data_IF_032210972323
#
_entry.id   IF_032210972323
#
_cell.length_a   1.000
_cell.length_b   1.000
_cell.length_c   1.000
_cell.angle_alpha   90.00
_cell.angle_beta   90.00
_cell.angle_gamma   90.00
#
_symmetry.space_group_name_H-M   'P 1'
#
loop_
_entity.id
_entity.type
_entity.pdbx_description
1 polymer ?
#
# COMPACT_ATOMS: atom_id res chain seq x y z
N UNK A 1 34.29 -5.78 12.37
CA UNK A 1 32.74 -5.08 12.15
C UNK A 1 32.72 -4.62 10.84
N UNK A 2 31.10 -5.26 10.54
CA UNK A 2 30.69 -5.24 9.40
C UNK A 2 30.08 -4.07 9.00
N UNK A 3 30.57 -2.93 8.28
CA UNK A 3 30.20 -1.79 7.82
C UNK A 3 28.42 -2.41 6.75
N UNK A 4 27.22 -1.91 7.82
CA UNK A 4 26.08 -1.75 7.09
C UNK A 4 26.40 -0.72 6.24
N UNK A 5 26.36 -0.98 4.53
CA UNK A 5 26.46 -0.01 3.85
C UNK A 5 25.19 0.84 4.32
N UNK A 6 24.82 2.10 3.77
CA UNK A 6 23.31 2.80 3.99
C UNK A 6 22.55 2.42 2.91
N UNK A 7 21.91 1.79 3.07
CA UNK A 7 20.30 0.97 2.46
C UNK A 7 20.30 2.47 1.40
N UNK A 8 20.21 2.49 0.12
CA UNK A 8 20.08 3.20 -1.10
C UNK A 8 18.78 3.88 -0.94
N UNK A 9 18.66 4.78 -1.28
CA UNK A 9 17.26 5.94 -1.66
C UNK A 9 16.04 5.35 -2.27
N UNK A 10 16.52 3.82 -3.23
CA UNK A 10 15.62 3.47 -4.12
C UNK A 10 15.28 2.38 -3.07
N UNK A 11 15.92 1.54 -2.53
CA UNK A 11 15.75 0.54 -1.78
C UNK A 11 15.15 1.09 -0.56
N UNK A 12 15.08 2.45 -0.13
CA UNK A 12 14.16 3.13 1.05
C UNK A 12 12.76 3.23 0.56
N UNK A 13 13.06 3.77 -0.88
CA UNK A 13 11.29 3.85 -1.45
C UNK A 13 10.79 2.91 -2.02
N UNK A 14 11.96 1.32 -2.40
CA UNK A 14 11.00 0.32 -2.80
C UNK A 14 9.96 -0.41 -1.37
N UNK A 15 10.93 -0.40 -0.21
CA UNK A 15 10.57 -0.71 1.01
C UNK A 15 9.56 -0.06 1.82
N UNK A 16 8.75 1.49 0.90
CA UNK A 16 7.98 2.45 1.50
C UNK A 16 6.64 1.90 0.76
N UNK A 17 7.09 1.42 -0.68
CA UNK A 17 6.29 1.34 -1.74
C UNK A 17 5.95 -0.36 -1.52
N UNK A 18 6.53 -1.20 -0.31
CA UNK A 18 6.70 -2.54 -0.49
C UNK A 18 6.28 -3.01 1.24
N UNK A 19 7.12 -2.40 2.11
CA UNK A 19 6.70 -2.39 3.66
C UNK A 19 5.86 -1.12 4.58
N UNK A 20 4.83 -1.55 5.31
CA UNK A 20 4.67 -2.82 6.08
C UNK A 20 5.83 -2.52 6.91
N UNK A 21 6.10 -1.39 7.06
CA UNK A 21 6.64 -0.85 8.48
C UNK A 21 7.62 0.78 8.19
N UNK A 22 7.29 1.36 9.29
CA UNK A 22 7.45 2.89 9.13
C UNK A 22 9.12 3.06 8.82
N UNK A 23 9.49 3.99 8.21
CA UNK A 23 10.79 4.14 8.11
C UNK A 23 11.32 5.55 8.54
N UNK A 24 11.98 5.70 9.77
CA UNK A 24 12.33 7.62 10.10
C UNK A 24 12.47 8.42 9.48
N UNK A 25 11.69 9.59 9.37
CA UNK A 25 11.80 10.37 8.41
C UNK A 25 10.78 10.27 6.97
N UNK A 26 9.83 8.96 7.05
CA UNK A 26 8.95 9.26 6.10
C UNK A 26 7.73 8.67 6.22
N UNK A 27 6.68 9.60 6.54
CA UNK A 27 4.81 9.00 6.80
C UNK A 27 4.71 7.72 6.10
N UNK A 28 4.67 6.35 6.52
CA UNK A 28 3.94 5.24 6.41
C UNK A 28 2.64 5.22 6.25
N UNK A 29 1.93 6.30 6.54
CA UNK A 29 0.76 6.32 6.41
C UNK A 29 -0.20 7.86 6.98
N UNK A 30 -1.29 8.15 5.94
CA UNK A 30 -2.12 8.96 6.44
C UNK A 30 -2.87 8.42 7.09
N UNK A 31 -2.96 8.53 8.16
CA UNK A 31 -3.61 7.69 9.63
C UNK A 31 -4.88 8.94 9.46
N UNK A 32 -4.87 9.69 9.13
CA UNK A 32 -5.99 11.11 8.77
C UNK A 32 -5.83 11.49 7.42
N UNK A 33 -7.31 12.92 6.83
CA UNK A 33 -7.24 13.13 5.54
C UNK A 33 -8.32 12.23 4.82
N UNK A 34 -8.46 12.93 3.46
CA UNK A 34 -9.75 12.28 2.41
C UNK A 34 -8.88 10.86 2.04
N UNK A 35 -9.06 9.91 1.43
CA UNK A 35 -8.67 9.04 0.93
C UNK A 35 -10.21 8.04 0.42
N UNK A 36 -9.46 6.97 0.11
CA UNK A 36 -10.44 5.55 -0.42
C UNK A 36 -9.97 4.35 -0.16
N UNK A 37 -10.98 3.37 0.47
CA UNK A 37 -10.57 2.19 0.79
C UNK A 37 -11.61 1.19 0.10
N UNK A 38 -11.36 -0.20 0.01
CA UNK A 38 -12.64 -1.12 -0.70
C UNK A 38 -12.13 -2.28 0.46
N UNK A 39 -13.11 -3.01 1.02
CA UNK A 39 -12.59 -4.43 0.96
C UNK A 39 -12.47 -5.08 -0.14
N UNK A 40 -11.68 -6.28 -0.10
CA UNK A 40 -11.55 -7.18 -0.85
C UNK A 40 -11.70 -8.67 -0.21
N UNK A 41 -11.10 -9.86 -1.44
CA UNK A 41 -11.23 -11.23 -0.68
C UNK A 41 -10.13 -11.35 0.45
N UNK A 42 -10.15 -12.40 0.89
CA UNK A 42 -9.55 -12.66 2.42
C UNK A 42 -9.41 -11.51 3.34
N UNK A 43 -10.18 -10.87 3.93
CA UNK A 43 -10.65 -9.99 5.00
C UNK A 43 -9.42 -9.01 4.96
N UNK A 44 -9.20 -8.43 3.13
CA UNK A 44 -8.50 -7.45 3.49
C UNK A 44 -8.94 -5.91 2.94
N UNK A 45 -8.43 -5.14 3.44
CA UNK A 45 -8.75 -3.86 3.14
C UNK A 45 -7.50 -3.05 2.45
N UNK A 46 -8.39 -2.65 1.31
CA UNK A 46 -7.21 -1.81 0.32
C UNK A 46 -7.10 -0.45 0.11
N UNK A 47 -6.50 0.72 0.37
CA UNK A 47 -6.82 1.78 0.45
C UNK A 47 -5.96 2.34 -0.36
N UNK A 48 -6.08 3.69 -0.69
CA UNK A 48 -5.20 5.06 -1.42
C UNK A 48 -5.78 6.04 -0.62
N UNK A 49 -4.82 6.98 -0.69
CA UNK A 49 -5.18 8.97 -0.84
C UNK A 49 -4.99 9.29 -2.07
N UNK A 50 -5.50 8.92 -2.68
CA UNK A 50 -5.12 8.90 -4.69
C UNK A 50 -4.13 10.36 -5.19
N UNK A 51 -3.26 10.15 -3.65
CA UNK A 51 -2.00 11.08 -4.62
C UNK A 51 -0.78 9.81 -5.04
N UNK A 52 -0.13 9.17 -3.66
CA UNK A 52 0.96 8.76 -3.92
C UNK A 52 0.81 7.18 -2.96
N UNK A 53 0.01 6.99 -1.76
CA UNK A 53 -0.53 6.22 -1.39
C UNK A 53 -0.78 4.80 -1.98
N UNK A 54 -0.75 3.26 -1.46
CA UNK A 54 -1.62 2.48 -2.14
C UNK A 54 -0.71 1.07 -1.23
N UNK A 55 -2.16 0.87 0.09
CA UNK A 55 -1.66 -0.07 0.80
C UNK A 55 -2.68 -1.06 1.03
N UNK A 56 -1.91 -2.10 1.88
CA UNK A 56 -3.43 -3.14 2.43
C UNK A 56 -3.06 -3.47 3.77
N UNK A 57 -4.14 -3.28 4.27
CA UNK A 57 -4.19 -3.75 5.75
C UNK A 57 -5.34 -5.11 6.06
N UNK A 58 -4.62 -5.64 6.95
CA UNK A 58 -6.25 -6.89 7.48
C UNK A 58 -5.15 -8.45 6.10
N UNK A 59 -5.97 -9.37 6.60
CA UNK A 59 -6.15 -10.81 6.01
C UNK A 59 -5.51 -11.88 6.93
N UNK A 60 -5.80 -13.34 7.25
CA UNK A 60 -5.35 -14.28 8.28
C UNK A 60 -4.72 -14.82 7.76
N UNK A 61 -4.09 -14.91 5.49
CA UNK A 61 -3.95 -15.80 4.99
C UNK A 61 -2.51 -14.91 4.70
N UNK A 62 -1.53 -15.39 4.54
CA UNK A 62 0.06 -15.48 4.07
C UNK A 62 0.00 -15.32 2.42
N UNK A 63 -0.24 -16.08 2.24
CA UNK A 63 -0.47 -16.30 0.47
C UNK A 63 -1.56 -14.98 -0.49
N UNK A 64 -2.65 -14.68 -0.03
CA UNK A 64 -3.49 -13.88 -0.69
C UNK A 64 -2.99 -12.60 -0.46
N UNK A 65 -2.14 -11.96 0.51
CA UNK A 65 -1.86 -10.85 0.97
C UNK A 65 -0.28 -11.39 0.01
N UNK A 66 0.39 -12.18 -0.28
CA UNK A 66 1.85 -12.22 -1.04
C UNK A 66 1.79 -11.62 -2.04
N UNK A 67 0.37 -12.32 -3.03
CA UNK A 67 -0.13 -12.51 -4.32
C UNK A 67 -0.35 -10.92 -4.97
N UNK A 68 -1.12 -10.12 -4.03
CA UNK A 68 -1.62 -8.66 -3.99
C UNK A 68 -0.54 -8.29 -3.79
N UNK A 69 0.40 -7.81 -2.75
CA UNK A 69 2.35 -7.33 -3.08
C UNK A 69 2.52 -7.53 -4.47
N UNK A 70 2.53 -9.01 -4.96
CA UNK A 70 3.16 -9.12 -6.36
C UNK A 70 2.53 -8.27 -7.45
N UNK A 71 1.22 -8.46 -7.53
CA UNK A 71 0.43 -7.54 -7.95
C UNK A 71 0.49 -5.92 -8.03
N UNK A 72 0.15 -5.25 -7.10
CA UNK A 72 1.05 -4.11 -6.39
C UNK A 72 2.34 -3.65 -6.81
N UNK A 73 3.38 -4.72 -6.90
CA UNK A 73 4.65 -4.35 -7.66
C UNK A 73 4.70 -4.09 -9.26
N UNK A 74 3.81 -5.57 -9.57
CA UNK A 74 3.60 -5.08 -11.21
C UNK A 74 3.37 -4.25 -11.51
N UNK A 75 2.13 -3.57 -11.03
CA UNK A 75 1.60 -2.35 -11.57
C UNK A 75 2.44 -1.13 -11.59
N UNK A 76 2.99 -0.78 -10.49
CA UNK A 76 3.94 0.35 -9.82
C UNK A 76 5.12 0.06 -11.29
N UNK A 77 5.91 -1.45 -11.41
CA UNK A 77 6.63 -1.24 -12.20
C UNK A 77 6.45 -1.32 -13.89
N UNK A 78 4.62 -1.77 -14.23
CA UNK A 78 3.72 -1.03 -15.44
C UNK A 78 4.01 0.61 -15.37
N UNK A 79 4.21 1.86 -14.61
CA UNK A 79 4.40 3.03 -14.17
C UNK A 79 2.82 3.58 -14.00
N UNK A 80 1.71 2.23 -13.26
CA UNK A 80 0.78 3.04 -12.59
C UNK A 80 0.93 3.91 -12.02
N UNK A 81 0.12 4.46 -11.41
CA UNK A 81 0.25 5.73 -10.20
C UNK A 81 -1.13 5.26 -9.04
N UNK A 82 -0.74 5.46 -7.76
CA UNK A 82 -1.72 4.98 -6.61
C UNK A 82 -2.80 4.82 -6.82
N UNK A 83 -3.72 5.80 -7.36
CA UNK A 83 -5.18 5.65 -7.61
C UNK A 83 -5.28 4.48 -8.87
N UNK A 84 -4.72 4.31 -9.85
CA UNK A 84 -4.79 3.38 -11.29
C UNK A 84 -5.14 2.00 -10.73
N UNK A 85 -3.76 1.78 -10.07
CA UNK A 85 -3.37 0.68 -8.84
C UNK A 85 -4.40 0.52 -7.66
N UNK A 86 -5.05 0.94 -7.04
CA UNK A 86 -6.63 0.91 -6.46
C UNK A 86 -7.34 0.44 -7.17
N UNK A 87 -7.62 1.23 -8.34
CA UNK A 87 -8.98 1.14 -9.28
C UNK A 87 -8.65 -0.19 -9.83
N UNK A 88 -7.43 -1.04 -10.40
CA UNK A 88 -7.71 -2.72 -10.82
C UNK A 88 -7.15 -3.24 -9.43
N UNK A 89 -6.51 -3.01 -8.53
CA UNK A 89 -7.06 -4.07 -7.32
C UNK A 89 -8.53 -4.26 -6.44
N UNK A 90 -9.01 -3.26 -6.69
CA UNK A 90 -10.32 -3.24 -5.69
C UNK A 90 -11.50 -4.92 -6.58
N UNK A 91 -10.97 -5.12 -7.31
CA UNK A 91 -11.70 -6.22 -8.13
C UNK A 91 -13.00 -6.11 -8.65
N UNK A 92 -13.58 -4.69 -8.77
CA UNK A 92 -15.21 -3.82 -8.68
C UNK A 92 -15.61 -4.54 -7.26
N UNK A 93 -14.68 -4.27 -5.89
CA UNK A 93 -14.99 -4.09 -4.60
C UNK A 93 -15.96 -2.54 -4.60
N UNK A 94 -16.71 -3.04 -3.88
CA UNK A 94 -17.52 -0.79 -3.91
C UNK A 94 -16.28 -0.13 -3.21
N UNK A 95 -15.43 0.96 -3.45
CA UNK A 95 -15.00 2.00 -3.14
C UNK A 95 -15.90 2.82 -2.31
N UNK A 96 -15.80 2.95 -1.03
CA UNK A 96 -15.92 4.32 0.29
C UNK A 96 -14.86 5.21 -0.04
N UNK A 97 -15.15 6.28 -0.41
CA UNK A 97 -14.30 7.69 -0.48
C UNK A 97 -14.82 7.85 1.45
N UNK A 98 -13.71 8.82 2.14
CA UNK A 98 -14.05 9.28 3.58
C UNK A 98 -12.46 10.03 4.43
N UNK A 99 -12.79 9.99 5.49
CA UNK A 99 -11.62 10.31 6.01
C UNK A 99 -10.60 8.75 6.38
N UNK A 100 -9.51 8.49 6.17
CA UNK A 100 -8.13 7.50 6.14
C UNK A 100 -8.58 7.09 7.68
N UNK A 101 -8.82 7.95 8.82
CA UNK A 101 -8.60 7.71 10.19
C UNK A 101 -9.97 7.07 10.54
N UNK A 102 -11.23 6.95 9.95
CA UNK A 102 -12.09 5.79 10.10
C UNK A 102 -11.85 4.83 10.10
N UNK A 103 -10.41 4.35 9.38
CA UNK A 103 -9.98 2.84 9.19
C UNK A 103 -8.78 2.13 10.76
N UNK A 104 -8.29 3.52 11.58
CA UNK A 104 -7.95 3.60 12.70
C UNK A 104 -8.13 3.12 13.64
#
# INVERSE_FOLDING_TARGET
MTDRLPESAVEKAVNQAQAIRPVEGYDALPLSGPGRWAHIHGGMTLYTNDDNVLFVQGGRGTLERSTLFQAMNKLRRAGKTATEAFDILRLEADAISGDLSELA
#
